data_IF_508245321572
#
_entry.id   IF_508245321572
#
_cell.length_a   1.000
_cell.length_b   1.000
_cell.length_c   1.000
_cell.angle_alpha   90.00
_cell.angle_beta   90.00
_cell.angle_gamma   90.00
#
_symmetry.space_group_name_H-M   'P 1'
#
loop_
_entity.id
_entity.type
_entity.pdbx_description
1 polymer ?
#
# COMPACT_ATOMS: atom_id res chain seq x y z
N UNK A 1 -9.70 -5.08 -11.39
CA UNK A 1 -9.31 -3.87 -11.27
C UNK A 1 -9.87 -2.75 -11.46
N UNK A 2 -8.95 -1.56 -10.84
CA UNK A 2 -9.39 -0.34 -10.28
C UNK A 2 -10.09 0.56 -11.54
N UNK A 3 -11.08 1.64 -10.78
CA UNK A 3 -11.83 2.52 -11.63
C UNK A 3 -10.97 3.77 -12.08
N UNK A 4 -11.41 4.93 -12.57
CA UNK A 4 -10.73 5.73 -12.42
C UNK A 4 -10.38 6.48 -11.48
N UNK A 5 -11.71 6.90 -10.70
CA UNK A 5 -11.90 7.51 -9.49
C UNK A 5 -10.55 6.57 -8.27
N UNK A 6 -10.98 5.42 -8.41
CA UNK A 6 -10.43 4.24 -7.37
C UNK A 6 -8.67 4.85 -8.17
N UNK A 7 -8.01 5.17 -9.24
CA UNK A 7 -6.99 4.96 -9.29
C UNK A 7 -6.27 6.55 -8.87
N UNK A 8 -7.52 7.72 -9.12
CA UNK A 8 -7.12 9.34 -9.09
C UNK A 8 -6.82 8.93 -7.25
N UNK A 9 -7.75 8.39 -6.42
CA UNK A 9 -7.72 7.96 -4.89
C UNK A 9 -6.70 7.76 -4.44
N UNK A 10 -5.94 6.41 -5.26
CA UNK A 10 -4.79 5.93 -4.90
C UNK A 10 -3.40 6.46 -5.21
N UNK A 11 -3.50 7.58 -5.96
CA UNK A 11 -2.44 8.96 -6.64
C UNK A 11 -2.41 9.72 -5.04
N UNK A 12 -3.01 10.40 -4.67
CA UNK A 12 -3.70 11.37 -4.00
C UNK A 12 -3.09 10.55 -2.71
N UNK A 13 -3.61 9.29 -2.07
CA UNK A 13 -3.17 8.68 -0.94
C UNK A 13 -2.00 8.83 -0.67
N UNK A 14 -1.05 8.26 -2.14
CA UNK A 14 0.48 7.99 -2.16
C UNK A 14 1.04 9.45 -2.12
N UNK A 15 0.57 10.62 -2.61
CA UNK A 15 0.89 11.73 -2.13
C UNK A 15 1.10 12.33 -0.93
N UNK A 16 0.06 11.87 -0.07
CA UNK A 16 -0.33 12.48 1.58
C UNK A 16 0.88 11.38 2.23
N UNK A 17 0.79 10.47 1.52
CA UNK A 17 2.24 8.97 2.41
C UNK A 17 3.39 9.93 2.47
N UNK A 18 3.53 10.12 1.30
CA UNK A 18 4.78 11.00 0.85
C UNK A 18 5.04 12.60 2.23
N UNK A 19 4.35 13.25 1.67
CA UNK A 19 4.31 14.43 2.62
C UNK A 19 3.49 14.30 4.13
N UNK A 20 4.00 13.13 4.84
CA UNK A 20 3.55 12.42 6.33
C UNK A 20 2.56 12.58 6.62
N UNK A 21 1.31 13.09 6.09
CA UNK A 21 -0.18 13.94 6.29
C UNK A 21 -1.39 12.53 6.23
N UNK A 22 -0.97 11.35 5.69
CA UNK A 22 -1.93 10.52 5.76
C UNK A 22 -2.09 9.77 7.30
N UNK A 23 -3.45 9.61 7.52
CA UNK A 23 -3.74 8.98 9.04
C UNK A 23 -3.89 7.80 8.92
N UNK A 24 -4.11 7.05 10.11
CA UNK A 24 -3.94 5.44 9.56
C UNK A 24 -5.45 5.18 8.99
N UNK A 25 -6.21 5.33 8.65
CA UNK A 25 -7.62 5.05 7.84
C UNK A 25 -7.07 5.31 6.21
N UNK A 26 -6.60 6.33 6.09
CA UNK A 26 -6.03 6.73 4.51
C UNK A 26 -4.90 5.42 4.40
N UNK A 27 -3.77 5.25 5.04
CA UNK A 27 -3.09 4.31 4.86
C UNK A 27 -3.77 2.63 4.62
N UNK A 28 -4.10 2.49 5.38
CA UNK A 28 -5.43 1.33 5.21
C UNK A 28 -6.05 1.47 3.89
N UNK A 29 -6.64 2.25 3.40
CA UNK A 29 -7.32 2.22 2.30
C UNK A 29 -6.43 2.43 0.67
N UNK A 30 -5.45 2.96 1.02
CA UNK A 30 -4.13 2.95 0.03
C UNK A 30 -3.67 1.20 -0.20
N UNK A 31 -3.36 0.75 1.08
CA UNK A 31 -3.62 -0.68 1.04
C UNK A 31 -4.29 -1.45 0.24
N UNK A 32 -5.62 -1.33 0.66
CA UNK A 32 -6.73 -2.12 -0.16
C UNK A 32 -6.80 -2.09 -1.41
N UNK A 33 -6.55 -0.19 -1.84
CA UNK A 33 -6.41 -0.14 -3.25
C UNK A 33 -5.25 -0.95 -3.86
N UNK A 34 -4.27 -0.77 -3.52
CA UNK A 34 -2.93 -1.52 -3.98
C UNK A 34 -3.44 -3.13 -4.29
N UNK A 35 -4.07 -4.26 -3.20
CA UNK A 35 -4.59 -5.02 -3.31
C UNK A 35 -5.24 -5.53 -4.39
N UNK A 36 -6.54 -4.78 -4.45
CA UNK A 36 -7.31 -4.40 -5.30
C UNK A 36 -7.19 -4.69 -6.94
N UNK A 37 -6.09 -3.43 -7.01
CA UNK A 37 -5.41 -3.68 -8.28
C UNK A 37 -4.88 -4.30 -9.04
N UNK A 38 -4.25 -5.35 -8.40
CA UNK A 38 -4.08 -6.66 -9.07
C UNK A 38 -4.35 -7.51 -7.82
N UNK A 39 -4.42 -8.67 -8.33
CA UNK A 39 -4.14 -10.15 -7.62
C UNK A 39 -2.81 -10.75 -7.10
N UNK A 40 -1.86 -10.20 -7.96
CA UNK A 40 -0.16 -10.65 -7.54
C UNK A 40 0.02 -9.28 -6.89
N UNK A 41 -0.92 -8.66 -6.57
CA UNK A 41 -0.03 -7.66 -5.72
C UNK A 41 -0.20 -7.97 -4.02
N UNK A 42 -1.42 -8.72 -4.15
CA UNK A 42 -1.34 -9.32 -2.67
C UNK A 42 -0.23 -10.17 -2.07
N UNK A 43 0.17 -11.04 -2.88
CA UNK A 43 1.12 -11.63 -2.73
C UNK A 43 2.71 -11.33 -2.88
N UNK A 44 3.04 -9.91 -3.46
CA UNK A 44 3.81 -9.32 -3.23
C UNK A 44 3.83 -8.62 -1.82
N UNK A 45 2.67 -7.95 -1.29
CA UNK A 45 2.31 -7.53 -0.15
C UNK A 45 2.36 -8.16 1.35
N UNK A 46 2.27 -9.66 0.91
CA UNK A 46 2.22 -10.37 2.10
C UNK A 46 3.66 -10.81 1.93
N UNK A 47 4.62 -11.13 0.71
CA UNK A 47 6.20 -11.44 0.90
C UNK A 47 7.00 -10.04 1.74
N UNK A 48 6.16 -8.87 1.55
CA UNK A 48 6.66 -7.83 2.41
C UNK A 48 6.75 -7.86 3.85
N UNK A 49 5.19 -8.30 4.58
CA UNK A 49 4.83 -7.95 5.48
C UNK A 49 5.72 -8.92 6.09
N UNK A 50 6.15 -10.36 5.82
CA UNK A 50 6.76 -11.27 6.54
C UNK A 50 8.38 -10.89 6.84
N UNK A 51 9.21 -10.02 5.33
CA UNK A 51 10.41 -9.32 5.61
C UNK A 51 10.11 -8.50 6.79
N UNK A 52 9.47 -7.73 6.76
CA UNK A 52 9.10 -6.87 8.08
C UNK A 52 8.56 -7.33 9.47
N UNK A 53 8.24 -8.23 9.70
CA UNK A 53 8.72 -9.37 10.66
C UNK A 53 6.55 -9.37 11.28
N UNK A 54 5.68 -9.08 10.18
CA UNK A 54 4.67 -9.56 10.70
C UNK A 54 3.83 -11.25 9.66
N UNK A 55 3.35 -11.20 10.13
CA UNK A 55 2.57 -12.67 9.60
C UNK A 55 1.82 -12.73 8.28
N UNK A 56 1.37 -11.58 7.90
CA UNK A 56 0.28 -11.50 7.03
C UNK A 56 0.15 -10.16 6.72
N UNK A 57 -0.48 -9.57 5.20
CA UNK A 57 -0.72 -8.57 5.18
C UNK A 57 -2.00 -7.85 5.85
N UNK A 58 -2.79 -8.55 6.42
CA UNK A 58 -3.85 -8.50 7.53
C UNK A 58 -2.93 -8.15 8.72
N UNK A 59 -2.20 -8.51 9.29
CA UNK A 59 -1.51 -7.87 10.79
C UNK A 59 -0.83 -6.99 10.38
N UNK A 60 -0.03 -6.66 9.29
CA UNK A 60 0.45 -5.00 9.18
C UNK A 60 -0.38 -4.19 9.30
N UNK A 61 -1.59 -4.34 8.60
CA UNK A 61 -3.03 -3.52 8.08
C UNK A 61 -3.23 -3.03 9.31
N UNK A 62 -3.54 -4.33 10.55
CA UNK A 62 -4.04 -3.60 11.78
C UNK A 62 -3.21 -2.89 12.72
N UNK A 63 -1.40 -2.91 12.81
CA UNK A 63 -0.69 -2.53 13.42
C UNK A 63 -0.54 -0.62 12.94
N UNK A 64 -0.71 -0.72 11.56
CA UNK A 64 -0.66 0.98 11.28
C UNK A 64 -1.99 1.49 12.02
N UNK A 65 -3.19 1.16 12.51
CA UNK A 65 -3.98 1.57 13.50
C UNK A 65 -3.73 1.78 14.81
N UNK A 66 -2.80 1.06 15.25
CA UNK A 66 -2.41 1.49 17.17
C UNK A 66 -1.17 2.26 16.68
N UNK A 67 0.03 2.45 15.84
CA UNK A 67 0.77 2.93 15.70
C UNK A 67 1.14 3.28 14.40
N UNK A 68 1.69 4.85 13.97
CA UNK A 68 1.95 5.53 12.98
C UNK A 68 3.25 5.69 13.26
N UNK A 69 4.04 4.63 12.99
CA UNK A 69 5.65 4.48 13.17
C UNK A 69 6.48 5.00 11.54
N UNK A 70 6.95 6.48 11.49
CA UNK A 70 7.73 6.97 10.10
C UNK A 70 8.37 5.68 9.37
N UNK A 71 8.71 4.68 9.89
CA UNK A 71 9.39 3.63 9.02
C UNK A 71 8.43 2.62 8.64
N UNK A 72 7.11 2.26 9.12
CA UNK A 72 6.18 1.62 8.52
C UNK A 72 5.44 2.63 7.23
N UNK A 73 5.40 3.83 7.47
CA UNK A 73 5.26 4.91 6.11
C UNK A 73 5.81 4.54 5.15
N UNK A 74 7.05 4.69 5.35
CA UNK A 74 7.98 4.96 4.41
C UNK A 74 8.01 3.43 3.97
N UNK A 75 7.98 2.26 4.39
CA UNK A 75 7.98 1.13 3.77
C UNK A 75 6.58 0.99 2.83
N UNK A 76 5.33 1.15 3.42
CA UNK A 76 4.48 1.58 2.40
C UNK A 76 4.66 2.25 1.20
N UNK A 77 4.91 3.36 1.09
CA UNK A 77 5.29 4.20 0.32
C UNK A 77 6.20 3.00 -0.92
N UNK A 78 6.85 2.57 -0.66
CA UNK A 78 8.20 1.87 -1.85
C UNK A 78 7.40 0.84 -2.07
N UNK A 79 6.72 0.46 -1.15
CA UNK A 79 6.04 -0.92 -1.73
C UNK A 79 4.66 -0.97 -2.88
N UNK A 80 4.09 0.54 -2.35
CA UNK A 80 2.77 0.78 -3.11
C UNK A 80 3.49 1.63 -4.91
N UNK A 81 4.86 2.50 -4.50
CA UNK A 81 5.43 2.13 -5.78
C UNK A 81 6.10 1.50 -6.71
N UNK A 82 6.43 0.54 -6.27
CA UNK A 82 7.00 -0.70 -6.39
C UNK A 82 5.86 -1.58 -7.05
N UNK A 83 4.89 -1.54 -6.86
CA UNK A 83 3.49 -2.49 -7.28
C UNK A 83 2.62 -1.96 -8.26
N UNK A 84 3.33 -0.55 -8.06
CA UNK A 84 2.29 0.49 -9.05
C UNK A 84 3.34 0.38 -10.15
N UNK A 85 4.55 0.67 -10.49
CA UNK A 85 5.43 0.50 -11.35
C UNK A 85 5.40 -1.35 -12.33
N UNK A 86 5.25 -2.28 -11.55
CA UNK A 86 5.12 -3.41 -11.55
C UNK A 86 3.44 -3.43 -12.47
N UNK A 87 2.63 -3.31 -11.97
CA UNK A 87 1.57 -2.82 -12.57
C UNK A 87 1.24 -2.34 -14.19
N UNK A 88 2.30 -1.21 -14.00
CA UNK A 88 2.30 -0.25 -15.16
C UNK A 88 2.91 -1.19 -16.21
N UNK A 89 4.14 -1.52 -15.93
CA UNK A 89 5.06 -2.21 -16.85
C UNK A 89 4.45 -3.46 -17.06
N UNK A 90 3.52 -4.52 -16.29
CA UNK A 90 2.88 -5.35 -16.73
C UNK A 90 1.64 -5.51 -17.62
N UNK A 91 1.36 -4.77 -18.19
CA UNK A 91 0.14 -4.08 -19.02
C UNK A 91 0.99 -3.43 -20.94
N UNK A 92 1.98 -3.98 -20.87
CA UNK A 92 2.90 -3.99 -22.18
C UNK A 92 2.57 -5.51 -22.50
#
# INVERSE_FOLDING_TARGET
>A
MLTSFQRDELYNLRTKLLRREANSSEMKKYLDLITQANLNNKYVLNQYAQNVGYNSIDDFKNDLSRKSNNELINGLVMIGGAVLLASILSKK
#
